data_IF_298622932116
#
_entry.id   IF_298622932116
#
_cell.length_a   1.000
_cell.length_b   1.000
_cell.length_c   1.000
_cell.angle_alpha   90.00
_cell.angle_beta   90.00
_cell.angle_gamma   90.00
#
_symmetry.space_group_name_H-M   'P 1'
#
loop_
_entity.id
_entity.type
_entity.pdbx_description
1 polymer ?
#
# COMPACT_ATOMS: atom_id res chain seq x y z
N UNK A 1 -10.58 -13.57 -19.94
CA UNK A 1 -10.78 -14.66 -19.04
C UNK A 1 -11.76 -14.39 -17.88
N UNK A 2 -12.43 -15.52 -17.57
CA UNK A 2 -13.76 -15.21 -16.76
C UNK A 2 -13.33 -15.98 -15.39
N UNK A 3 -12.89 -15.94 -14.38
CA UNK A 3 -12.64 -16.82 -13.30
C UNK A 3 -13.72 -17.67 -12.90
N UNK A 4 -13.62 -19.37 -12.47
CA UNK A 4 -15.13 -19.60 -12.52
C UNK A 4 -15.53 -19.70 -10.40
N UNK A 5 -14.42 -18.98 -10.13
CA UNK A 5 -14.91 -18.65 -8.45
C UNK A 5 -14.41 -17.62 -8.27
N UNK A 6 -15.72 -17.25 -7.21
CA UNK A 6 -15.73 -15.90 -6.49
C UNK A 6 -15.25 -15.21 -5.50
N UNK A 7 -14.46 -14.21 -5.52
CA UNK A 7 -13.88 -14.01 -4.67
C UNK A 7 -14.21 -14.29 -3.22
N UNK A 8 -13.53 -14.48 -2.35
CA UNK A 8 -14.05 -15.33 -0.52
C UNK A 8 -14.35 -14.29 -0.13
N UNK A 9 -14.14 -12.86 -0.24
CA UNK A 9 -14.42 -11.62 0.31
C UNK A 9 -14.28 -10.51 -0.65
N UNK A 10 -15.22 -9.40 0.14
CA UNK A 10 -15.27 -8.22 -0.88
C UNK A 10 -13.61 -7.20 -0.63
N UNK A 11 -13.76 -6.95 -1.56
CA UNK A 11 -12.48 -6.38 -2.12
C UNK A 11 -12.67 -4.33 -2.04
N UNK A 12 -12.24 -3.80 -1.67
CA UNK A 12 -12.19 -2.11 -1.55
C UNK A 12 -11.49 -1.39 -3.34
N UNK A 13 -12.72 -1.66 -3.61
CA UNK A 13 -12.88 -0.95 -4.83
C UNK A 13 -12.28 0.52 -5.15
N UNK A 14 -12.24 1.27 -3.75
CA UNK A 14 -11.80 2.61 -3.81
C UNK A 14 -10.03 2.62 -3.78
N UNK A 15 -9.47 1.11 -3.22
CA UNK A 15 -8.49 0.93 -3.13
C UNK A 15 -7.42 0.98 -4.16
N UNK A 16 -6.29 0.82 -3.86
CA UNK A 16 -5.11 0.16 -4.89
C UNK A 16 -5.02 -0.97 -4.84
N UNK A 17 -5.07 -1.52 -6.06
CA UNK A 17 -4.56 -2.86 -6.18
C UNK A 17 -2.85 -3.14 -6.91
N UNK A 18 -2.40 -4.42 -6.88
CA UNK A 18 -1.31 -4.53 -7.30
C UNK A 18 -0.86 -5.77 -7.87
N UNK A 19 0.03 -5.95 -9.00
CA UNK A 19 0.40 -7.23 -9.41
C UNK A 19 1.42 -7.33 -9.07
N UNK A 20 2.01 -8.46 -8.40
CA UNK A 20 3.07 -9.00 -8.21
C UNK A 20 3.52 -10.63 -8.38
N UNK A 21 4.46 -10.94 -8.47
CA UNK A 21 5.26 -12.49 -8.75
C UNK A 21 4.17 -13.51 -9.30
N UNK A 22 3.47 -13.22 -10.65
CA UNK A 22 2.04 -13.52 -10.96
C UNK A 22 0.64 -13.74 -10.16
N UNK A 23 0.63 -12.65 -9.27
CA UNK A 23 -0.32 -12.65 -8.25
C UNK A 23 -1.09 -11.62 -8.16
N UNK A 24 -2.25 -11.06 -8.34
CA UNK A 24 -3.69 -10.08 -8.00
C UNK A 24 -3.45 -9.80 -6.57
N UNK A 25 -3.24 -8.42 -6.18
CA UNK A 25 -3.52 -8.22 -4.49
C UNK A 25 -4.46 -6.77 -4.56
N UNK A 26 -5.68 -6.84 -3.61
CA UNK A 26 -6.59 -6.29 -3.58
C UNK A 26 -6.61 -6.04 -1.89
N UNK A 27 -7.18 -4.67 -1.47
CA UNK A 27 -7.45 -4.60 0.01
C UNK A 27 -8.64 -5.19 0.21
N UNK A 28 -8.48 -6.15 1.34
CA UNK A 28 -9.88 -6.75 1.57
C UNK A 28 -10.92 -5.62 2.40
N UNK A 29 -12.38 -5.55 1.62
CA UNK A 29 -13.22 -4.58 2.24
C UNK A 29 -13.58 -5.04 3.76
N UNK A 30 -13.32 -4.26 4.66
CA UNK A 30 -13.82 -4.66 6.16
C UNK A 30 -15.09 -3.61 6.83
N UNK A 31 -15.52 -2.91 5.73
CA UNK A 31 -16.76 -1.86 6.42
C UNK A 31 -18.48 -2.75 6.29
N UNK A 32 -18.10 -4.40 5.13
CA UNK A 32 -19.09 -4.82 5.46
C UNK A 32 -18.91 -6.24 5.37
N UNK A 33 -18.71 -6.95 6.54
CA UNK A 33 -18.16 -8.34 6.56
C UNK A 33 -19.39 -9.73 5.89
N UNK A 34 -19.08 -10.11 4.43
CA UNK A 34 -19.70 -11.11 4.38
C UNK A 34 -19.73 -12.33 4.95
N UNK A 35 -20.50 -12.73 6.21
CA UNK A 35 -20.40 -14.09 6.74
C UNK A 35 -19.30 -14.31 7.88
N UNK A 36 -19.03 -13.04 8.47
CA UNK A 36 -18.21 -13.24 9.38
C UNK A 36 -16.63 -11.91 9.65
N UNK A 37 -16.27 -12.45 10.82
CA UNK A 37 -14.70 -11.17 10.73
C UNK A 37 -13.67 -11.49 9.39
N UNK A 38 -14.03 -10.31 8.92
CA UNK A 38 -12.89 -10.33 7.68
C UNK A 38 -11.74 -10.23 8.01
N UNK A 39 -10.77 -11.06 7.70
CA UNK A 39 -9.61 -11.54 7.80
C UNK A 39 -8.38 -10.30 7.44
N UNK A 40 -7.71 -10.35 8.34
CA UNK A 40 -6.56 -9.53 8.67
C UNK A 40 -5.35 -9.83 6.77
N UNK A 41 -5.64 -8.51 6.27
CA UNK A 41 -4.38 -8.94 5.22
C UNK A 41 -4.87 -8.53 4.13
N UNK A 42 -4.24 -9.02 2.81
CA UNK A 42 -5.12 -8.41 1.40
C UNK A 42 -5.65 -9.80 0.82
N UNK A 43 -6.38 -9.80 -0.13
CA UNK A 43 -6.72 -10.96 -1.06
C UNK A 43 -5.81 -10.80 -2.31
N UNK A 44 -5.56 -12.25 -2.23
CA UNK A 44 -4.74 -13.32 -3.04
C UNK A 44 -5.33 -13.56 -4.37
N UNK A 45 -5.01 -13.41 -5.36
CA UNK A 45 -5.67 -14.25 -6.79
C UNK A 45 -4.48 -14.68 -7.23
N UNK A 46 -3.80 -15.62 -7.17
CA UNK A 46 -3.17 -16.48 -8.27
C UNK A 46 -3.15 -16.86 -9.63
N UNK A 47 -2.61 -16.27 -10.46
CA UNK A 47 -3.13 -16.61 -11.64
C UNK A 47 -2.41 -17.78 -12.15
N UNK A 48 -1.90 -18.97 -11.89
CA UNK A 48 -1.29 -19.67 -12.30
C UNK A 48 -2.35 -20.93 -12.21
N UNK A 49 -2.99 -21.39 -10.91
CA UNK A 49 -4.02 -22.37 -10.03
C UNK A 49 -5.80 -21.44 -10.23
N UNK A 50 -5.23 -20.03 -10.29
CA UNK A 50 -6.42 -19.54 -10.28
C UNK A 50 -7.38 -19.56 -8.86
N UNK A 51 -6.38 -19.70 -7.80
CA UNK A 51 -7.06 -19.90 -6.63
C UNK A 51 -7.08 -18.57 -5.68
N UNK A 52 -7.30 -18.36 -5.02
CA UNK A 52 -7.29 -16.91 -3.68
C UNK A 52 -6.84 -17.49 -2.63
N UNK A 53 -6.38 -16.94 -1.50
CA UNK A 53 -5.74 -16.71 -0.81
C UNK A 53 -5.73 -15.57 -0.17
N UNK A 54 -5.29 -14.95 1.54
CA UNK A 54 -5.12 -14.10 2.16
C UNK A 54 -3.65 -13.75 2.10
N UNK A 55 -2.82 -13.06 1.91
CA UNK A 55 -1.45 -12.53 2.48
C UNK A 55 -1.40 -11.17 3.86
N UNK A 56 -0.52 -12.37 5.12
CA UNK A 56 -0.72 -11.25 6.11
C UNK A 56 -0.20 -9.64 5.91
N UNK A 57 -0.42 -9.01 6.50
CA UNK A 57 -0.04 -8.11 6.64
C UNK A 57 1.84 -8.02 7.18
N UNK A 58 2.45 -6.44 6.98
CA UNK A 58 3.21 -6.54 7.69
C UNK A 58 3.39 -6.29 9.60
N UNK A 59 4.32 -6.48 9.97
CA UNK A 59 4.32 -6.72 11.40
C UNK A 59 4.01 -5.71 11.87
N UNK A 60 3.94 -4.62 12.29
CA UNK A 60 3.40 -3.11 12.77
C UNK A 60 2.51 -3.01 12.61
N UNK A 61 1.25 -3.31 12.63
CA UNK A 61 -0.28 -3.24 12.42
C UNK A 61 -1.10 -3.51 13.15
N UNK A 62 -0.96 -3.15 14.57
CA UNK A 62 -1.70 -3.45 15.65
C UNK A 62 -2.88 -1.87 15.35
N UNK A 63 -3.62 -2.09 14.50
CA UNK A 63 -4.71 -0.99 14.31
C UNK A 63 -4.49 -0.35 12.76
N UNK A 64 -4.02 -1.61 11.89
CA UNK A 64 -4.27 -1.57 10.46
C UNK A 64 -5.20 -0.84 10.16
N UNK A 65 -5.81 0.64 9.72
CA UNK A 65 -6.75 0.99 8.98
C UNK A 65 -6.46 0.34 7.40
N UNK A 66 -7.05 -0.51 6.76
CA UNK A 66 -7.08 -1.20 5.56
C UNK A 66 -6.95 -0.51 4.56
N UNK A 67 -8.29 0.62 4.83
CA UNK A 67 -8.82 1.77 3.74
C UNK A 67 -7.21 2.71 3.82
N UNK A 68 -7.03 3.12 4.78
CA UNK A 68 -5.53 3.97 4.44
C UNK A 68 -4.42 3.55 3.74
N UNK A 69 -4.16 1.86 3.30
CA UNK A 69 -3.14 1.44 3.18
C UNK A 69 -3.07 1.57 1.27
N UNK A 70 -1.83 1.73 0.67
CA UNK A 70 -1.91 1.03 -0.59
C UNK A 70 -0.86 0.45 -1.10
N UNK A 71 -1.91 -0.22 -2.33
CA UNK A 71 -0.56 -1.88 -2.23
C UNK A 71 0.05 -1.55 -3.60
N UNK A 72 0.73 -1.78 -4.56
CA UNK A 72 1.75 -1.40 -5.30
C UNK A 72 3.17 -2.39 -5.53
N UNK A 73 3.15 -2.68 -7.02
CA UNK A 73 4.75 -3.38 -6.88
C UNK A 73 5.86 -2.57 -6.70
N UNK A 74 7.15 -3.13 -6.02
CA UNK A 74 8.14 -1.92 -6.15
C UNK A 74 9.48 -3.46 -6.19
N UNK A 75 9.79 -3.15 -7.32
CA UNK A 75 11.32 -4.02 -7.90
C UNK A 75 10.91 -5.46 -7.69
N UNK A 76 9.79 -5.56 -8.22
CA UNK A 76 9.14 -7.17 -8.24
C UNK A 76 8.66 -7.43 -7.20
N UNK A 77 8.99 -7.07 -6.00
CA UNK A 77 8.18 -7.16 -4.63
C UNK A 77 6.89 -6.24 -4.14
N UNK A 78 5.80 -7.22 -3.77
CA UNK A 78 4.68 -6.72 -3.18
C UNK A 78 4.79 -5.65 -2.58
N UNK A 79 4.74 -4.15 -2.25
CA UNK A 79 4.74 -3.17 -1.98
C UNK A 79 3.63 -2.84 -1.08
N UNK A 80 3.59 -2.45 0.00
CA UNK A 80 2.58 -1.70 1.10
C UNK A 80 3.23 -0.56 1.47
N UNK A 81 2.15 0.71 1.06
CA UNK A 81 2.60 1.84 1.49
C UNK A 81 1.36 1.99 2.94
N UNK A 82 1.96 2.58 4.32
CA UNK A 82 0.97 2.72 5.01
C UNK A 82 1.17 3.62 6.03
N UNK A 83 0.89 4.60 6.64
CA UNK A 83 1.14 5.40 7.97
C UNK A 83 1.47 5.20 9.09
N UNK A 84 2.76 5.72 9.23
CA UNK A 84 2.91 4.92 10.40
C UNK A 84 2.66 5.69 11.70
N UNK A 85 3.89 5.48 12.97
CA UNK A 85 2.89 5.51 14.36
C UNK A 85 2.38 7.39 14.02
N UNK A 86 1.25 7.19 15.05
CA UNK A 86 0.52 8.34 14.69
C UNK A 86 0.31 9.22 13.82
N UNK A 87 0.74 8.83 12.34
CA UNK A 87 0.32 9.29 11.28
C UNK A 87 1.44 10.46 10.91
N UNK A 88 2.22 10.34 11.68
CA UNK A 88 3.41 11.80 11.20
C UNK A 88 4.46 10.67 9.96
N UNK A 89 4.15 9.85 9.44
CA UNK A 89 5.63 9.60 8.56
C UNK A 89 4.66 8.47 7.55
N UNK A 90 4.70 8.30 6.53
CA UNK A 90 4.45 7.33 5.55
C UNK A 90 5.48 6.21 5.36
N UNK A 91 5.00 5.11 5.84
CA UNK A 91 5.96 3.78 5.61
C UNK A 91 6.03 2.92 4.92
N UNK A 92 6.89 2.37 4.00
CA UNK A 92 6.87 1.79 2.38
C UNK A 92 7.39 0.36 2.81
N UNK A 93 6.80 -1.04 2.92
CA UNK A 93 7.33 -2.09 3.55
C UNK A 93 7.21 -2.75 1.67
N UNK A 94 8.13 -3.88 2.06
CA UNK A 94 7.98 -4.59 0.73
C UNK A 94 8.31 -6.28 1.37
N UNK A 95 7.39 -7.27 0.46
CA UNK A 95 7.47 -8.07 0.52
C UNK A 95 8.04 -9.54 -0.76
N UNK A 96 9.19 -9.65 -0.72
CA UNK A 96 9.70 -10.36 -1.81
C UNK A 96 8.66 -11.87 -2.35
N UNK A 97 8.74 -12.89 -0.99
CA UNK A 97 7.98 -13.83 -0.92
C UNK A 97 6.97 -14.28 0.18
N UNK A 98 5.44 -13.48 -1.06
CA UNK A 98 4.21 -14.29 -0.02
C UNK A 98 3.92 -15.51 -0.06
N UNK A 99 4.02 -16.11 -0.19
CA UNK A 99 4.38 -17.56 -0.46
C UNK A 99 5.02 -18.30 1.11
N UNK A 100 6.20 -17.64 2.03
CA UNK A 100 6.52 -18.07 2.63
C UNK A 100 5.50 -17.29 4.12
N UNK A 101 5.03 -18.61 5.42
CA UNK A 101 4.57 -18.26 6.03
C UNK A 101 4.90 -18.20 7.41
N UNK A 102 4.90 -17.07 8.16
CA UNK A 102 4.39 -16.02 8.13
C UNK A 102 5.59 -14.95 6.53
N UNK A 103 4.22 -14.03 5.83
CA UNK A 103 5.50 -13.61 4.66
C UNK A 103 6.46 -12.38 5.12
N UNK A 104 7.80 -13.17 4.77
CA UNK A 104 8.86 -12.11 5.34
C UNK A 104 8.30 -10.37 4.73
N UNK A 105 8.08 -9.06 5.64
CA UNK A 105 8.45 -7.85 5.26
C UNK A 105 9.56 -7.11 6.07
N UNK A 106 9.60 -6.14 5.04
CA UNK A 106 10.67 -5.43 5.30
C UNK A 106 9.94 -4.37 5.15
N UNK A 107 10.52 -3.03 5.50
CA UNK A 107 10.65 -1.63 6.35
C UNK A 107 11.75 -1.20 4.96
N UNK A 108 11.48 -0.50 3.71
CA UNK A 108 12.20 -0.12 2.76
C UNK A 108 12.27 1.12 3.29
N UNK A 109 11.36 2.16 2.96
CA UNK A 109 11.37 3.44 3.25
C UNK A 109 10.46 4.26 4.22
N UNK A 110 11.21 5.40 5.03
CA UNK A 110 10.17 6.07 5.95
C UNK A 110 9.95 7.30 5.50
N UNK A 111 8.88 8.27 5.10
CA UNK A 111 8.76 9.59 5.18
C UNK A 111 8.35 10.39 5.74
N UNK A 112 9.31 10.97 6.60
CA UNK A 112 8.90 11.67 7.63
C UNK A 112 8.45 13.48 7.19
N UNK A 113 7.43 14.18 8.34
CA UNK A 113 6.61 15.16 8.15
C UNK A 113 5.36 14.72 7.34
N UNK A 114 4.98 14.25 7.20
CA UNK A 114 3.40 13.13 7.04
C UNK A 114 2.76 14.29 7.66
N UNK A 115 2.44 15.36 7.66
CA UNK A 115 0.93 16.11 8.44
C UNK A 115 0.52 17.25 7.98
N UNK A 116 -0.49 17.60 7.50
CA UNK A 116 -0.80 19.18 7.41
C UNK A 116 -1.72 18.46 8.63
N UNK A 117 -0.87 19.34 10.28
CA UNK A 117 -2.45 19.43 11.40
C UNK A 117 -3.61 19.83 10.71
N UNK A 118 -4.35 19.02 10.77
CA UNK A 118 -5.93 19.23 10.63
C UNK A 118 -6.02 20.45 11.22
N UNK A 119 -6.00 22.02 10.65
CA UNK A 119 -6.19 23.14 10.71
C UNK A 119 -7.71 23.01 11.68
N UNK A 120 -8.04 23.45 12.99
CA UNK A 120 -9.22 23.33 13.83
C UNK A 120 -10.22 23.83 12.46
N UNK A 121 -11.26 22.65 12.41
CA UNK A 121 -12.50 22.86 11.23
C UNK A 121 -12.30 22.09 9.80
N UNK A 122 -10.78 21.78 9.09
CA UNK A 122 -10.50 20.62 8.63
C UNK A 122 -11.57 19.63 8.47
N UNK A 123 -12.54 19.09 7.30
CA UNK A 123 -13.46 17.64 7.60
C UNK A 123 -12.29 16.71 7.36
N UNK A 124 -12.70 15.62 7.97
CA UNK A 124 -12.43 14.11 8.10
C UNK A 124 -12.04 13.61 6.24
N UNK A 125 -13.51 14.01 5.66
CA UNK A 125 -13.27 13.78 4.10
C UNK A 125 -12.00 14.37 3.17
N UNK A 126 -11.78 15.61 3.41
CA UNK A 126 -10.62 16.83 2.75
C UNK A 126 -9.19 16.15 3.35
N UNK A 127 -9.10 15.68 4.38
CA UNK A 127 -7.82 15.02 5.13
C UNK A 127 -7.81 13.65 4.53
N UNK A 128 -8.91 12.64 4.22
CA UNK A 128 -8.49 11.56 3.56
C UNK A 128 -8.42 11.98 2.03
N UNK A 129 -8.85 12.79 1.45
CA UNK A 129 -8.63 13.18 -0.23
C UNK A 129 -6.74 13.58 -0.17
N UNK A 130 -6.37 14.46 0.85
CA UNK A 130 -5.19 14.94 0.54
C UNK A 130 -4.46 14.28 0.70
N UNK A 131 -4.49 12.64 2.06
CA UNK A 131 -3.79 11.59 2.00
C UNK A 131 -3.54 10.45 0.82
N UNK A 132 -4.61 10.64 0.15
CA UNK A 132 -4.68 9.78 -0.90
C UNK A 132 -4.22 10.07 -1.92
N UNK A 133 -4.07 11.35 -2.61
CA UNK A 133 -2.77 12.48 -3.68
C UNK A 133 -1.68 12.39 -2.97
N UNK A 134 -1.09 12.30 -1.60
CA UNK A 134 0.24 12.29 -1.48
C UNK A 134 0.56 11.03 -1.07
N UNK A 135 -0.08 10.15 -1.27
CA UNK A 135 0.93 8.47 -0.88
C UNK A 135 0.49 8.13 -2.69
N UNK A 136 -0.30 8.43 -3.19
CA UNK A 136 -0.49 8.22 -4.80
C UNK A 136 0.70 8.76 -5.05
N UNK A 137 1.11 10.08 -4.98
CA UNK A 137 2.08 11.08 -5.70
C UNK A 137 3.84 10.49 -5.03
N UNK A 138 3.47 9.98 -4.15
CA UNK A 138 5.07 9.23 -3.50
C UNK A 138 5.05 7.89 -3.95
N UNK A 139 3.81 7.12 -4.39
CA UNK A 139 3.85 5.46 -4.99
C UNK A 139 4.56 6.51 -6.16
N UNK A 140 3.62 7.20 -6.80
CA UNK A 140 4.23 7.43 -8.73
C UNK A 140 6.05 8.31 -8.39
N UNK A 141 6.37 8.71 -7.62
CA UNK A 141 7.41 9.45 -7.62
C UNK A 141 8.47 8.51 -7.40
N UNK A 142 8.64 7.28 -6.53
CA UNK A 142 9.13 6.02 -6.10
C UNK A 142 9.26 5.23 -7.42
N UNK A 143 8.27 4.65 -8.39
CA UNK A 143 7.81 4.24 -8.91
C UNK A 143 8.45 5.06 -10.72
N UNK A 144 8.25 6.35 -10.41
CA UNK A 144 8.89 7.25 -11.66
C UNK A 144 10.78 7.56 -11.35
N UNK A 145 10.76 7.47 -10.08
CA UNK A 145 12.47 7.41 -9.88
C UNK A 145 13.01 5.86 -10.50
N UNK A 146 12.41 5.36 -10.59
CA UNK A 146 13.16 3.84 -10.94
C UNK A 146 13.17 3.72 -12.34
N UNK A 147 12.33 5.29 -13.25
CA UNK A 147 12.86 5.43 -14.81
C UNK A 147 13.44 6.38 -15.01
N UNK A 148 14.01 7.36 -13.60
CA UNK A 148 15.31 8.02 -14.13
C UNK A 148 16.01 7.53 -13.71
N UNK A 149 17.10 7.44 -14.47
CA UNK A 149 18.70 7.21 -14.40
C UNK A 149 19.28 8.22 -14.50
N UNK A 150 19.76 8.63 -13.80
CA UNK A 150 19.91 10.28 -12.97
C UNK A 150 21.00 10.83 -14.56
N UNK A 151 20.54 11.46 -14.89
CA UNK A 151 21.57 12.51 -16.02
C UNK A 151 21.27 14.30 -14.66
N UNK A 152 22.53 13.93 -14.52
CA UNK A 152 22.47 15.49 -13.65
C UNK A 152 22.86 16.61 -14.47
N UNK A 153 21.74 17.26 -14.50
CA UNK A 153 21.49 18.36 -14.75
C UNK A 153 20.46 19.76 -13.74
N UNK A 154 21.03 20.71 -13.18
CA UNK A 154 20.59 21.78 -12.64
C UNK A 154 19.13 21.98 -13.38
N UNK A 155 18.79 22.34 -12.05
CA UNK A 155 17.53 23.20 -11.98
C UNK A 155 16.11 23.49 -11.00
N UNK A 156 15.47 23.39 -10.02
CA UNK A 156 14.51 23.84 -9.42
C UNK A 156 14.20 22.34 -8.82
N UNK A 157 14.25 22.48 -7.49
CA UNK A 157 14.02 21.38 -6.32
C UNK A 157 12.76 21.36 -6.26
N UNK A 158 11.65 21.06 -6.49
CA UNK A 158 10.35 21.62 -5.99
C UNK A 158 10.65 20.29 -4.80
N UNK A 159 10.24 20.64 -3.35
CA UNK A 159 9.85 20.38 -1.87
C UNK A 159 10.16 18.39 -1.95
N UNK A 160 11.24 18.37 -2.02
CA UNK A 160 11.45 16.45 -1.77
C UNK A 160 10.88 16.25 -0.46
N UNK A 161 10.15 15.77 0.20
CA UNK A 161 10.37 15.02 1.73
C UNK A 161 11.67 14.14 1.99
N UNK A 162 12.52 14.79 3.39
CA UNK A 162 13.56 13.76 3.24
C UNK A 162 13.33 12.26 3.37
N UNK A 163 13.86 11.62 2.29
CA UNK A 163 14.10 10.44 2.31
C UNK A 163 14.86 9.36 2.72
N UNK A 164 14.58 9.12 4.08
CA UNK A 164 15.40 8.29 4.94
C UNK A 164 15.42 6.48 4.31
N UNK A 165 16.68 6.12 3.94
CA UNK A 165 16.37 4.92 4.07
C UNK A 165 17.06 3.72 4.84
N UNK A 166 16.20 2.97 4.84
CA UNK A 166 16.66 2.13 6.57
C UNK A 166 17.39 1.22 6.26
#
# INVERSE_FOLDING_TARGET
>A
RETVEKPPYAVDITGTSAFSRGSLFWTIDHTEPVGGESPSGFLRFRLEDESFSVTPPPPCCEGLVYEMSYLSELHGELSVAHPGPNCESIEIWTCNDVDTNPPEWTLCYIFNNYCPQPAEGLDIAMYHLCKDMFILQVLKDIVGLDRLIYHPHDSVIPYIPSLVPV
#
